data_IF_182576369373
#
_entry.id   IF_182576369373
#
_cell.length_a   1.000
_cell.length_b   1.000
_cell.length_c   1.000
_cell.angle_alpha   90.00
_cell.angle_beta   90.00
_cell.angle_gamma   90.00
#
_symmetry.space_group_name_H-M   'P 1'
#
loop_
_entity.id
_entity.type
_entity.pdbx_description
1 polymer ?
#
# COMPACT_ATOMS: atom_id res chain seq x y z
N UNK A 1 -1.67 -12.86 -5.20
CA UNK A 1 -2.68 -13.43 -5.52
C UNK A 1 -3.77 -14.25 -4.18
N UNK A 2 -2.67 -15.25 -3.94
CA UNK A 2 -3.06 -16.29 -3.29
C UNK A 2 -3.81 -15.86 -1.73
N UNK A 3 -2.95 -14.64 -1.21
CA UNK A 3 -3.17 -14.05 -0.10
C UNK A 3 -4.57 -13.48 -0.05
N UNK A 4 -4.94 -12.89 -0.87
CA UNK A 4 -6.30 -12.32 -0.72
C UNK A 4 -7.44 -13.06 -0.84
N UNK A 5 -7.60 -14.27 -2.13
CA UNK A 5 -8.38 -15.83 -2.00
C UNK A 5 -8.21 -16.37 -0.01
N UNK A 6 -6.99 -16.28 0.34
CA UNK A 6 -7.38 -16.75 1.49
C UNK A 6 -8.02 -15.67 2.79
N UNK A 7 -7.49 -14.94 2.63
CA UNK A 7 -8.42 -13.96 3.30
C UNK A 7 -10.07 -13.79 3.13
N UNK A 8 -10.44 -14.27 2.04
CA UNK A 8 -11.82 -14.14 1.18
C UNK A 8 -12.16 -15.53 1.93
N UNK A 9 -11.54 -16.83 1.88
CA UNK A 9 -11.93 -17.93 2.17
C UNK A 9 -12.45 -18.02 3.71
N UNK A 10 -11.65 -17.50 4.54
CA UNK A 10 -11.84 -17.30 5.93
C UNK A 10 -12.69 -16.36 6.69
N UNK A 11 -13.12 -16.00 5.87
CA UNK A 11 -13.90 -14.47 6.37
C UNK A 11 -13.70 -13.23 7.26
N UNK A 12 -12.07 -12.83 6.72
CA UNK A 12 -11.23 -12.59 7.81
C UNK A 12 -12.24 -10.22 7.78
N UNK A 13 -12.16 -10.42 8.74
CA UNK A 13 -12.85 -8.64 8.36
C UNK A 13 -11.34 -7.76 8.20
N UNK A 14 -9.92 -7.95 8.42
CA UNK A 14 -9.30 -7.21 8.28
C UNK A 14 -8.09 -8.35 8.16
N UNK A 15 -6.65 -8.00 7.56
CA UNK A 15 -6.16 -8.22 7.47
C UNK A 15 -4.47 -7.60 7.41
N UNK A 16 -3.74 -7.80 7.83
CA UNK A 16 -2.16 -6.79 7.84
C UNK A 16 -1.13 -7.93 6.95
N UNK A 17 -0.73 -7.32 5.96
CA UNK A 17 0.01 -7.91 5.06
C UNK A 17 1.86 -7.22 5.32
N UNK A 18 2.86 -7.94 5.51
CA UNK A 18 3.85 -7.89 5.84
C UNK A 18 4.58 -8.55 3.93
N UNK A 19 5.82 -7.53 3.59
CA UNK A 19 6.74 -8.69 3.16
C UNK A 19 7.95 -8.99 3.55
N UNK A 20 8.45 -10.06 3.23
CA UNK A 20 9.66 -10.71 4.10
C UNK A 20 10.69 -9.85 4.19
N UNK A 21 11.10 -8.81 4.02
CA UNK A 21 12.02 -8.02 4.34
C UNK A 21 11.29 -6.85 5.26
N UNK A 22 10.01 -6.88 5.66
CA UNK A 22 9.90 -6.10 7.05
C UNK A 22 10.37 -6.62 8.48
N UNK A 23 10.92 -5.46 8.69
CA UNK A 23 11.78 -5.99 10.55
C UNK A 23 10.46 -5.05 11.30
N UNK A 24 10.01 -5.98 12.08
CA UNK A 24 9.50 -5.19 13.20
C UNK A 24 10.21 -4.69 13.97
N UNK A 25 10.64 -3.25 14.88
CA UNK A 25 11.44 -2.98 15.58
C UNK A 25 10.64 -2.78 17.01
N UNK A 26 9.65 -2.90 16.84
CA UNK A 26 8.88 -2.04 18.32
C UNK A 26 6.98 -2.66 18.07
N UNK A 27 6.64 -3.29 18.66
CA UNK A 27 5.37 -4.26 19.58
C UNK A 27 4.66 -3.15 19.24
N UNK A 28 4.83 -1.89 19.68
CA UNK A 28 3.48 -0.79 19.22
C UNK A 28 3.44 -0.45 17.98
N UNK A 29 3.44 -1.02 16.72
CA UNK A 29 3.27 -1.00 15.82
C UNK A 29 1.98 -1.59 16.03
N UNK A 30 1.41 -2.70 16.55
CA UNK A 30 0.11 -3.28 16.39
C UNK A 30 -0.89 -2.79 16.66
N UNK A 31 -0.42 -1.65 18.20
CA UNK A 31 -1.59 -1.32 18.96
C UNK A 31 -1.74 0.23 17.81
N UNK A 32 -0.64 0.52 17.02
CA UNK A 32 -1.31 1.61 15.85
C UNK A 32 -1.99 1.19 14.81
N UNK A 33 -1.25 0.13 14.33
CA UNK A 33 -2.67 -0.66 13.47
C UNK A 33 -4.23 -0.79 13.95
N UNK A 34 -4.18 -0.74 14.94
CA UNK A 34 -5.17 -1.18 15.54
C UNK A 34 -6.06 0.02 15.86
N UNK A 35 -5.36 1.10 16.19
CA UNK A 35 -5.57 2.46 16.33
C UNK A 35 -6.10 3.36 14.94
N UNK A 36 -6.23 2.48 13.56
CA UNK A 36 -6.43 2.72 12.28
C UNK A 36 -7.92 2.10 12.00
N UNK A 37 -7.88 0.51 12.87
CA UNK A 37 -9.31 0.17 12.56
C UNK A 37 -9.99 0.51 13.29
N UNK A 38 -9.62 1.40 14.41
CA UNK A 38 -10.96 2.01 15.51
C UNK A 38 -10.91 3.03 14.66
N UNK A 39 -10.46 3.85 14.35
CA UNK A 39 -10.70 5.40 13.39
C UNK A 39 -11.62 4.85 12.39
N UNK A 40 -11.02 4.13 11.48
CA UNK A 40 -11.86 3.91 10.10
C UNK A 40 -13.05 3.24 9.68
N UNK A 41 -13.24 2.21 11.08
CA UNK A 41 -14.34 0.95 10.85
C UNK A 41 -13.81 0.69 9.62
N UNK A 42 -14.79 0.67 9.10
CA UNK A 42 -15.53 0.09 7.61
C UNK A 42 -15.31 1.01 6.35
N UNK A 43 -14.68 2.41 6.45
CA UNK A 43 -14.60 3.62 6.06
C UNK A 43 -13.42 3.52 4.83
N UNK A 44 -13.05 2.32 4.84
CA UNK A 44 -11.74 1.89 3.65
C UNK A 44 -11.58 0.69 3.11
N UNK A 45 -10.62 0.61 2.22
CA UNK A 45 -9.93 -0.68 1.39
C UNK A 45 -8.70 -0.68 1.98
N UNK A 46 -7.76 0.32 1.69
CA UNK A 46 -6.42 -0.38 1.72
C UNK A 46 -6.03 0.87 3.25
N UNK A 47 -4.58 0.69 3.81
CA UNK A 47 -4.06 1.73 4.56
C UNK A 47 -2.81 1.14 4.66
N UNK A 48 -1.75 1.78 3.89
CA UNK A 48 -0.19 2.12 3.98
C UNK A 48 0.31 2.04 5.26
N UNK A 49 1.71 1.56 5.40
CA UNK A 49 2.04 1.90 6.45
C UNK A 49 3.56 2.31 5.90
N UNK A 50 3.74 2.24 5.15
CA UNK A 50 5.67 2.28 4.24
C UNK A 50 5.14 2.41 3.16
N UNK A 51 5.76 3.65 2.19
CA UNK A 51 5.76 4.08 0.79
C UNK A 51 7.25 3.93 0.93
N UNK A 52 7.66 4.20 -0.96
CA UNK A 52 8.62 4.53 -1.80
C UNK A 52 8.01 5.46 -1.86
N UNK A 53 6.96 6.48 -2.51
CA UNK A 53 6.34 7.50 -2.89
C UNK A 53 5.00 7.35 -3.10
N UNK A 54 4.38 8.12 -2.86
CA UNK A 54 2.69 8.66 -2.89
C UNK A 54 2.08 10.41 -2.97
N UNK A 55 1.17 10.20 -3.91
CA UNK A 55 0.56 11.28 -4.17
C UNK A 55 -0.55 11.89 -2.94
N UNK A 56 -0.71 12.94 -2.17
CA UNK A 56 -1.69 12.98 -1.50
C UNK A 56 -2.79 13.63 -1.63
N UNK A 57 -3.80 13.57 -1.57
CA UNK A 57 -5.21 14.12 -1.92
C UNK A 57 -5.39 15.12 -0.61
N UNK A 58 -5.84 14.52 0.81
CA UNK A 58 -6.15 15.34 1.81
C UNK A 58 -5.64 14.42 3.20
N UNK A 59 -6.23 15.63 4.10
CA UNK A 59 -5.78 14.52 5.70
C UNK A 59 -7.34 14.42 5.89
N UNK A 60 -7.76 12.79 6.50
CA UNK A 60 -9.28 12.36 7.06
C UNK A 60 -8.58 11.46 7.80
N UNK A 61 -9.35 12.22 9.34
CA UNK A 61 -9.59 11.16 10.18
C UNK A 61 -7.88 10.94 11.01
N UNK A 62 -6.95 12.13 10.60
CA UNK A 62 -5.61 11.75 11.00
C UNK A 62 -4.97 10.87 10.32
N UNK A 63 -5.24 10.83 9.40
CA UNK A 63 -4.50 9.78 8.12
C UNK A 63 -4.56 10.61 6.83
N UNK A 64 -3.99 10.17 6.23
CA UNK A 64 -3.29 10.62 4.47
C UNK A 64 -4.10 9.80 4.02
N UNK A 65 -5.31 10.35 3.55
CA UNK A 65 -5.53 9.57 1.77
C UNK A 65 -4.81 10.03 1.02
N UNK A 66 -4.76 8.82 -0.23
CA UNK A 66 -3.60 9.34 -1.40
C UNK A 66 -4.43 8.92 -2.57
N UNK A 67 -4.32 9.49 -3.79
CA UNK A 67 -4.07 9.16 -4.89
C UNK A 67 -3.57 8.70 -6.01
N UNK A 68 -2.42 8.22 -5.68
CA UNK A 68 -1.68 7.30 -5.97
C UNK A 68 -0.75 7.08 -4.58
N UNK A 69 0.22 5.51 -4.62
CA UNK A 69 1.01 4.89 -3.89
C UNK A 69 1.45 3.97 -4.00
N UNK A 70 3.00 3.90 -3.99
CA UNK A 70 4.11 2.67 -4.78
C UNK A 70 4.62 1.88 -3.07
N UNK A 71 4.27 1.03 -3.03
CA UNK A 71 4.72 0.26 -1.97
C UNK A 71 3.86 -1.37 -1.59
N UNK A 72 4.48 -1.93 -1.61
CA UNK A 72 3.66 -3.81 -1.02
C UNK A 72 4.31 -4.03 0.60
N UNK A 73 5.41 -3.08 0.93
CA UNK A 73 5.83 -3.50 2.24
C UNK A 73 5.28 -3.95 3.54
N UNK A 74 4.31 -3.34 4.02
CA UNK A 74 3.61 -3.03 5.03
C UNK A 74 2.00 -1.87 4.71
N UNK A 75 0.51 -3.30 4.94
CA UNK A 75 -0.69 -2.43 4.55
C UNK A 75 -1.68 -3.51 5.08
N UNK A 76 -2.89 -2.84 6.00
CA UNK A 76 -3.35 -2.97 6.28
C UNK A 76 -4.46 -3.11 5.03
N UNK A 77 -6.00 -4.27 5.02
CA UNK A 77 -6.79 -4.18 4.28
C UNK A 77 -8.45 -4.33 4.98
N UNK A 78 -9.01 -3.87 4.43
CA UNK A 78 -10.57 -3.98 4.97
C UNK A 78 -11.11 -5.12 3.78
N UNK A 79 -11.18 -6.24 4.10
CA UNK A 79 -11.03 -7.38 3.29
C UNK A 79 -12.36 -7.79 2.37
N UNK A 80 -13.73 -7.32 3.35
CA UNK A 80 -15.14 -7.15 2.53
C UNK A 80 -15.22 -6.24 1.61
N UNK A 81 -14.23 -4.88 1.69
CA UNK A 81 -14.44 -3.70 0.38
C UNK A 81 -13.83 -4.13 -0.17
N UNK A 82 -12.68 -4.89 0.04
CA UNK A 82 -11.33 -5.41 -0.81
C UNK A 82 -11.77 -6.41 -2.08
N UNK A 83 -13.07 -7.22 -1.97
CA UNK A 83 -13.40 -7.97 -2.99
C UNK A 83 -14.02 -7.80 -4.18
N UNK A 84 -14.68 -6.32 -4.30
CA UNK A 84 -15.33 -5.41 -5.41
C UNK A 84 -13.95 -5.28 -6.03
N UNK A 85 -12.98 -4.83 -5.69
CA UNK A 85 -11.60 -5.03 -6.57
C UNK A 85 -10.37 -6.22 -6.72
N UNK A 86 -11.20 -6.98 -6.60
CA UNK A 86 -10.18 -8.46 -6.59
C UNK A 86 -9.71 -8.96 -8.03
N UNK A 87 -10.93 -8.56 -9.27
CA UNK A 87 -10.88 -8.79 -10.59
C UNK A 87 -9.91 -7.85 -10.83
N UNK A 88 -9.40 -6.75 -10.88
CA UNK A 88 -8.14 -5.74 -10.99
C UNK A 88 -6.82 -6.72 -10.71
N UNK A 89 -6.51 -7.44 -10.26
CA UNK A 89 -5.67 -8.26 -10.08
C UNK A 89 -5.28 -8.92 -11.04
N UNK A 90 -6.53 -9.42 -12.14
CA UNK A 90 -6.32 -10.58 -13.45
C UNK A 90 -6.23 -9.64 -14.23
N UNK A 91 -5.94 -9.89 -15.40
CA UNK A 91 -4.34 -11.12 -15.18
C UNK A 91 -3.52 -10.49 -14.40
N UNK A 92 -2.49 -11.26 -14.19
CA UNK A 92 -1.52 -11.32 -13.60
C UNK A 92 -0.16 -10.77 -14.92
N UNK A 93 -0.03 -9.48 -14.96
CA UNK A 93 0.09 -8.76 -16.25
C UNK A 93 1.34 -7.57 -15.75
N UNK A 94 1.05 -7.40 -14.20
CA UNK A 94 2.14 -6.57 -13.55
C UNK A 94 2.43 -6.87 -12.34
N UNK A 95 3.11 -5.85 -11.71
CA UNK A 95 3.54 -5.74 -10.00
C UNK A 95 1.94 -5.87 -9.51
N UNK A 96 2.41 -5.93 -8.50
CA UNK A 96 1.10 -5.66 -6.85
C UNK A 96 1.25 -4.70 -6.91
N UNK A 97 2.07 -3.88 -6.79
CA UNK A 97 2.04 -2.26 -6.45
C UNK A 97 1.28 -1.40 -7.46
N UNK A 98 1.80 -2.21 -8.78
CA UNK A 98 0.88 -1.43 -10.13
C UNK A 98 -0.42 -1.48 -9.79
N UNK A 99 -0.61 -2.68 -9.98
CA UNK A 99 -2.45 -3.35 -9.25
C UNK A 99 -3.08 -2.50 -8.42
N UNK A 100 -2.62 -2.10 -7.11
CA UNK A 100 -2.54 -1.17 -6.31
C UNK A 100 -3.57 0.22 -6.75
N UNK A 101 -2.23 0.55 -8.12
CA UNK A 101 -2.78 1.84 -8.49
C UNK A 101 -3.64 1.93 -9.01
N UNK A 102 -4.44 1.18 -10.08
CA UNK A 102 -5.46 -0.07 -10.59
C UNK A 102 -6.79 0.61 -10.39
N UNK A 103 -6.18 -0.17 -8.59
CA UNK A 103 -7.49 0.11 -7.51
C UNK A 103 -8.09 2.20 -7.07
N UNK A 104 -6.89 2.20 -7.05
CA UNK A 104 -7.23 3.11 -6.63
C UNK A 104 -7.63 4.65 -7.54
N UNK A 105 -7.60 4.08 -8.87
CA UNK A 105 -7.90 4.92 -10.11
C UNK A 105 -9.27 4.29 -10.52
N UNK A 106 -9.75 3.45 -9.86
CA UNK A 106 -11.13 2.82 -9.64
C UNK A 106 -12.04 3.39 -8.29
N UNK A 107 -11.36 4.31 -7.29
CA UNK A 107 -11.64 4.56 -6.53
C UNK A 107 -11.85 3.96 -5.31
N UNK A 108 -10.66 3.37 -4.72
CA UNK A 108 -10.40 2.80 -3.78
C UNK A 108 -10.25 3.76 -2.56
N UNK A 109 -11.02 3.75 -1.78
CA UNK A 109 -10.53 4.34 -0.50
C UNK A 109 -9.01 4.44 0.35
N UNK A 110 -7.76 4.52 -0.25
CA UNK A 110 -6.78 4.31 0.27
C UNK A 110 -5.70 5.74 0.59
N UNK A 111 -5.60 4.73 2.36
CA UNK A 111 -4.72 5.69 3.20
C UNK A 111 -3.43 5.35 3.45
N UNK A 112 -2.61 6.16 4.07
CA UNK A 112 -1.31 6.35 4.35
C UNK A 112 -1.10 7.00 5.85
N UNK A 113 -0.08 5.88 6.34
CA UNK A 113 0.05 6.18 8.19
C UNK A 113 1.23 6.13 8.43
N UNK A 114 2.16 7.29 8.55
CA UNK A 114 3.98 6.66 8.78
C UNK A 114 4.09 5.74 9.79
N UNK A 115 4.61 4.59 9.62
CA UNK A 115 4.84 3.68 10.68
C UNK A 115 6.06 3.67 10.73
N UNK A 116 7.47 3.70 10.13
CA UNK A 116 8.94 4.11 9.71
C UNK A 116 9.80 4.19 11.18
N UNK A 117 9.06 4.60 11.74
CA UNK A 117 9.14 4.50 13.31
C UNK A 117 9.12 3.02 14.13
N UNK A 118 8.52 2.47 13.55
CA UNK A 118 8.14 1.25 14.42
C UNK A 118 8.94 -0.20 13.31
N UNK A 119 9.02 0.18 12.28
CA UNK A 119 10.04 -1.09 11.39
C UNK A 119 10.29 -0.06 10.59
N UNK A 120 11.60 -1.39 10.07
CA UNK A 120 12.44 -1.50 9.02
C UNK A 120 12.82 -1.69 8.38
N UNK A 121 13.14 -1.68 6.63
CA UNK A 121 13.12 -2.54 5.77
C UNK A 121 14.65 -3.11 5.49
N UNK A 122 14.99 -4.07 5.95
CA UNK A 122 16.03 -5.05 5.35
C UNK A 122 16.20 -5.22 3.97
N UNK A 123 17.45 -4.02 3.68
CA UNK A 123 17.97 -3.97 2.75
C UNK A 123 18.85 -5.07 1.97
N UNK A 124 19.48 -5.63 3.19
CA UNK A 124 20.23 -6.68 2.72
C UNK A 124 20.28 -7.99 2.17
N UNK A 125 19.00 -8.25 2.16
CA UNK A 125 17.72 -9.15 0.75
C UNK A 125 17.73 -8.24 0.29
N UNK A 126 18.61 -8.32 -1.02
CA UNK A 126 18.07 -7.45 -2.72
C UNK A 126 16.84 -8.47 -3.06
N UNK A 127 16.26 -6.75 -3.69
CA UNK A 127 15.25 -7.56 -4.45
C UNK A 127 15.25 -8.43 -5.66
N UNK A 128 14.47 -9.85 -5.26
CA UNK A 128 14.52 -10.85 -6.59
C UNK A 128 14.49 -10.08 -7.86
N UNK A 129 13.43 -9.45 -8.16
CA UNK A 129 12.93 -8.65 -9.21
C UNK A 129 13.99 -7.63 -9.57
N UNK A 130 14.58 -7.34 -10.64
CA UNK A 130 15.77 -6.88 -11.21
C UNK A 130 14.69 -5.10 -11.62
N UNK A 131 15.07 -4.65 -10.22
CA UNK A 131 14.45 -2.90 -10.22
C UNK A 131 15.19 -1.74 -11.32
N UNK A 132 16.24 -2.17 -12.41
CA UNK A 132 17.23 -1.89 -13.05
C UNK A 132 16.62 -0.45 -13.76
N UNK A 133 15.21 -0.22 -14.10
CA UNK A 133 14.30 0.74 -14.52
C UNK A 133 13.64 1.94 -13.73
N UNK A 134 13.52 1.43 -12.51
CA UNK A 134 12.92 1.97 -11.06
C UNK A 134 13.81 3.76 -11.21
N UNK A 135 15.12 3.93 -11.03
CA UNK A 135 15.62 5.02 -11.51
C UNK A 135 16.27 6.29 -12.30
N UNK A 136 15.43 5.73 -13.27
CA UNK A 136 15.10 6.42 -14.86
C UNK A 136 14.63 7.05 -14.57
N UNK A 137 15.00 8.23 -15.17
CA UNK A 137 14.61 9.73 -14.99
C UNK A 137 13.55 9.36 -15.80
N UNK A 138 12.35 9.53 -15.63
CA UNK A 138 10.76 9.76 -16.56
C UNK A 138 10.42 8.73 -16.94
N UNK A 139 10.65 7.35 -16.24
CA UNK A 139 9.62 6.35 -15.90
C UNK A 139 8.69 6.55 -15.42
N UNK A 140 8.32 7.54 -14.68
CA UNK A 140 7.07 7.84 -13.83
C UNK A 140 6.06 8.53 -14.59
N UNK A 141 6.25 9.95 -15.33
CA UNK A 141 6.15 10.34 -16.00
C UNK A 141 5.71 9.85 -17.62
N UNK A 142 6.36 8.43 -17.69
CA UNK A 142 6.16 8.07 -19.14
C UNK A 142 4.35 7.26 -18.42
N UNK A 143 4.48 6.94 -17.32
CA UNK A 143 3.52 5.83 -17.24
C UNK A 143 2.43 6.22 -16.20
N UNK A 144 2.52 7.56 -15.67
CA UNK A 144 1.22 8.24 -14.82
C UNK A 144 1.79 9.76 -15.86
N UNK A 145 1.20 10.10 -16.99
CA UNK A 145 1.35 11.58 -17.48
C UNK A 145 0.75 12.82 -16.64
N UNK A 146 -0.29 12.24 -15.85
CA UNK A 146 -1.36 13.22 -15.33
C UNK A 146 -0.91 13.48 -14.09
N UNK A 147 0.05 12.89 -13.21
CA UNK A 147 0.57 12.93 -12.34
C UNK A 147 1.70 14.17 -11.75
N UNK A 148 1.79 15.36 -11.39
CA UNK A 148 2.76 16.07 -10.81
C UNK A 148 3.80 15.42 -10.28
N UNK A 149 4.70 15.45 -10.77
CA UNK A 149 6.11 15.13 -10.32
C UNK A 149 6.55 16.17 -8.91
N UNK A 150 5.91 16.57 -9.22
CA UNK A 150 6.90 17.88 -7.82
C UNK A 150 5.90 18.10 -6.66
N UNK A 151 4.51 17.36 -6.76
CA UNK A 151 3.73 16.61 -5.35
C UNK A 151 3.93 15.51 -4.72
N UNK A 152 4.93 14.87 -5.74
CA UNK A 152 5.37 13.40 -4.71
C UNK A 152 5.95 13.22 -3.16
N UNK A 153 5.33 12.98 -2.82
CA UNK A 153 6.15 12.66 -1.37
C UNK A 153 6.96 11.61 -1.52
N UNK A 154 8.61 11.61 -1.56
CA UNK A 154 8.80 10.46 -1.65
C UNK A 154 9.05 10.01 -0.58
N UNK A 155 9.06 8.67 0.36
CA UNK A 155 9.39 7.71 1.27
C UNK A 155 11.15 7.11 1.09
N UNK A 156 11.74 7.50 2.07
CA UNK A 156 13.12 7.24 2.17
C UNK A 156 13.26 6.16 3.34
#
# INVERSE_FOLDING_TARGET
MEFYRRCFEQNLKYAVIFEDNVIVKDHQLYDQIQSVIDVMGDNFEMCFFHCLSRYPDRRENGLERVKWISSTKCYLIHVENMKQYYKYFFPIDNHVDMKHEDIIAEGARVYYKDMRKYMRIDRGKGSTIGHSDWGKKGYFSRQYPNVKTDVLIRGY
#
